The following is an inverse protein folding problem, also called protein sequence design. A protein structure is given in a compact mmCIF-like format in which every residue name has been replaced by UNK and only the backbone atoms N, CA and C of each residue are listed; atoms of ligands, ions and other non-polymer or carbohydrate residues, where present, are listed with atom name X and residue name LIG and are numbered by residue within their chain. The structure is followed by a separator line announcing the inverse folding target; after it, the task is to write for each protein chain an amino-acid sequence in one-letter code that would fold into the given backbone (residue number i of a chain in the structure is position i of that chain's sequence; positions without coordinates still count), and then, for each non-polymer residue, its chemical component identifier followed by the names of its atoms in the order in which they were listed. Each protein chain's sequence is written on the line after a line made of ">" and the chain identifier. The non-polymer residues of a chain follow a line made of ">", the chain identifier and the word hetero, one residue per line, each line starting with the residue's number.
data_IF_595099968525
#
_entry.id   IF_595099968525
#
_cell.length_a   1.000
_cell.length_b   1.000
_cell.length_c   1.000
_cell.angle_alpha   90.00
_cell.angle_beta   90.00
_cell.angle_gamma   90.00
#
_symmetry.space_group_name_H-M   'P 1'
#
loop_
_entity.id
_entity.type
_entity.pdbx_description
1 polymer ?
#
# COMPACT_ATOMS: atom_id res chain seq x y z
N UNK A 1 16.41 -1.69 -0.52
CA UNK A 1 15.01 -1.82 -0.35
C UNK A 1 14.52 -2.17 -1.18
N UNK A 2 14.35 -2.35 -2.59
CA UNK A 2 13.60 -2.89 -3.26
C UNK A 2 13.08 -3.88 -2.82
N UNK A 3 13.71 -5.17 -2.95
CA UNK A 3 13.46 -6.50 -2.77
C UNK A 3 12.46 -6.94 -1.28
N UNK A 4 12.62 -6.34 0.26
CA UNK A 4 12.24 -6.05 1.09
C UNK A 4 10.97 -5.30 1.42
N UNK A 5 11.08 -3.65 0.33
CA UNK A 5 10.17 -2.78 0.57
C UNK A 5 9.20 -3.54 -0.55
N UNK A 6 8.74 -3.98 -1.44
CA UNK A 6 7.90 -4.25 -2.56
C UNK A 6 7.46 -5.69 -1.53
N UNK A 7 7.92 -6.81 -1.16
CA UNK A 7 7.40 -7.21 0.16
C UNK A 7 6.51 -6.87 1.44
N UNK A 8 7.34 -5.95 1.68
CA UNK A 8 6.60 -5.46 2.35
C UNK A 8 5.07 -4.83 2.34
N UNK A 9 4.72 -3.91 0.81
CA UNK A 9 4.08 -3.27 0.79
C UNK A 9 3.28 -4.56 0.42
N UNK A 10 3.30 -5.52 -0.32
CA UNK A 10 2.50 -6.58 -0.63
C UNK A 10 1.86 -7.06 0.34
N UNK A 11 2.47 -6.97 1.73
CA UNK A 11 2.00 -7.62 2.71
C UNK A 11 0.64 -7.22 3.30
N UNK A 12 1.17 -5.84 3.56
CA UNK A 12 -0.01 -4.81 3.91
C UNK A 12 -0.81 -4.60 2.89
N UNK A 13 -1.29 -4.88 1.80
CA UNK A 13 -1.99 -4.36 0.73
C UNK A 13 -2.91 -5.55 1.21
N UNK A 14 -2.27 -7.10 0.84
CA UNK A 14 -3.13 -8.43 0.50
C UNK A 14 -3.57 -8.44 2.14
N UNK A 15 -2.97 -7.97 3.50
CA UNK A 15 -3.41 -7.87 4.43
C UNK A 15 -5.22 -6.98 4.61
N UNK A 16 -5.39 -6.13 3.98
CA UNK A 16 -6.46 -4.79 4.09
C UNK A 16 -7.69 -6.10 3.09
N UNK A 17 -6.93 -6.41 1.96
CA UNK A 17 -7.61 -7.37 1.17
C UNK A 17 -8.46 -8.44 1.87
N UNK A 18 -8.07 -9.13 3.01
CA UNK A 18 -8.22 -10.21 3.16
C UNK A 18 -9.04 -9.79 4.81
N UNK A 19 -9.51 -8.56 4.75
CA UNK A 19 -10.55 -7.90 5.72
C UNK A 19 -9.31 -7.93 7.33
N UNK A 20 -8.27 -8.14 7.09
CA UNK A 20 -7.43 -8.04 8.08
C UNK A 20 -6.40 -6.78 8.39
N UNK A 21 -6.66 -5.65 7.63
CA UNK A 21 -6.48 -4.40 7.52
C UNK A 21 -6.44 -3.24 8.80
N UNK A 22 -6.05 -2.74 9.62
CA UNK A 22 -5.63 -1.79 10.61
C UNK A 22 -5.68 -0.39 9.75
N UNK A 23 -5.62 0.73 10.92
CA UNK A 23 -5.46 2.11 11.04
C UNK A 23 -4.23 2.20 10.25
N UNK A 24 -2.86 1.84 11.05
CA UNK A 24 -1.72 2.41 10.99
C UNK A 24 -1.23 1.63 9.48
N UNK A 25 -2.43 0.99 8.47
CA UNK A 25 -1.97 0.30 7.27
C UNK A 25 -1.49 1.09 6.12
N UNK A 26 -2.30 2.30 6.40
CA UNK A 26 -2.03 3.74 5.28
C UNK A 26 -0.59 4.22 5.51
N UNK A 27 -0.21 4.81 6.74
CA UNK A 27 0.90 5.41 7.04
C UNK A 27 1.74 4.02 6.81
N UNK A 28 1.96 3.21 7.50
CA UNK A 28 3.32 2.01 6.80
C UNK A 28 3.18 2.17 5.44
N UNK A 29 2.14 1.54 4.50
CA UNK A 29 2.33 1.90 3.11
C UNK A 29 3.23 3.52 2.61
N UNK A 30 2.96 4.41 3.28
CA UNK A 30 3.57 5.47 2.94
C UNK A 30 4.64 5.61 3.25
N UNK A 31 5.24 4.90 4.64
CA UNK A 31 6.24 5.52 5.38
C UNK A 31 7.34 4.08 4.05
N UNK A 32 6.99 2.86 3.64
CA UNK A 32 7.67 1.92 3.09
C UNK A 32 7.91 3.15 1.60
N UNK A 33 7.07 3.38 0.89
CA UNK A 33 6.78 3.90 -0.03
C UNK A 33 7.94 4.86 -0.58
N UNK A 34 8.22 6.09 0.83
CA UNK A 34 9.18 6.72 0.95
C UNK A 34 10.62 6.18 1.30
N UNK A 35 11.30 4.89 1.65
CA UNK A 35 12.16 4.19 1.78
C UNK A 35 12.62 3.61 0.16
N UNK A 36 11.72 3.36 -0.15
CA UNK A 36 12.25 2.47 -1.38
C UNK A 36 12.70 3.94 -2.45
N UNK A 37 11.90 4.72 -2.71
CA UNK A 37 12.07 6.08 -3.57
C UNK A 37 13.36 6.60 -3.60
N UNK A 38 14.08 6.57 -4.54
CA UNK A 38 15.27 6.99 -4.84
C UNK A 38 16.52 6.38 -4.02
N UNK A 39 16.29 5.27 -3.30
CA UNK A 39 17.15 4.17 -2.60
C UNK A 39 17.35 2.99 -3.47
N UNK A 40 16.93 2.62 -4.47
CA UNK A 40 17.44 1.24 -5.14
C UNK A 40 18.12 1.82 -6.78
N UNK A 41 18.66 0.67 -6.98
CA UNK A 41 20.19 0.42 -7.90
C UNK A 41 19.17 0.60 -9.34
N UNK A 42 17.85 0.21 -9.90
CA UNK A 42 17.41 0.73 -11.03
C UNK A 42 15.50 1.18 -10.53
N UNK A 43 15.40 1.57 -11.93
CA UNK A 43 13.92 2.47 -11.93
C UNK A 43 13.27 1.31 -11.34
N UNK A 44 12.82 0.08 -11.21
CA UNK A 44 11.60 -0.58 -10.74
C UNK A 44 11.47 -0.54 -9.62
N UNK A 45 12.23 -0.42 -8.59
CA UNK A 45 12.25 0.31 -7.28
C UNK A 45 10.96 0.87 -7.21
N UNK A 46 10.96 2.42 -7.48
CA UNK A 46 10.56 3.60 -7.89
C UNK A 46 8.96 3.51 -8.39
N UNK A 47 8.94 2.49 -9.50
CA UNK A 47 8.39 1.96 -10.26
C UNK A 47 7.24 1.35 -9.65
N UNK A 48 7.50 0.53 -8.89
CA UNK A 48 6.21 0.02 -7.97
C UNK A 48 6.31 0.66 -6.74
N UNK A 49 6.59 1.52 -5.97
CA UNK A 49 6.07 2.58 -4.92
C UNK A 49 5.53 3.45 -5.60
N UNK A 50 5.62 4.23 -6.71
CA UNK A 50 5.09 5.29 -7.28
C UNK A 50 3.51 4.77 -7.54
N UNK A 51 2.88 4.21 -8.12
CA UNK A 51 1.59 3.06 -8.01
C UNK A 51 0.93 3.50 -6.69
N UNK A 52 1.79 2.44 -5.35
CA UNK A 52 0.66 2.50 -4.50
C UNK A 52 0.59 3.81 -3.58
N UNK A 53 1.45 4.91 -3.25
CA UNK A 53 1.68 6.34 -3.23
C UNK A 53 0.52 7.07 -3.76
N UNK A 54 0.53 6.95 -5.02
CA UNK A 54 -0.58 7.65 -5.47
C UNK A 54 -1.75 7.14 -5.34
N UNK A 55 -2.26 5.59 -4.72
CA UNK A 55 -3.29 5.26 -4.98
C UNK A 55 -3.98 5.64 -3.50
N UNK A 56 -3.15 5.77 -2.09
CA UNK A 56 -3.12 6.07 -0.83
C UNK A 56 -2.94 7.49 -1.31
N UNK A 57 -2.86 8.75 -1.71
CA UNK A 57 -3.21 9.67 -1.88
C UNK A 57 -4.50 10.17 -2.82
N UNK A 58 -4.83 9.66 -3.62
CA UNK A 58 -6.09 9.71 -4.37
C UNK A 58 -7.38 9.10 -4.25
N UNK A 59 -7.14 8.23 -3.60
CA UNK A 59 -8.49 6.93 -2.75
C UNK A 59 -8.14 6.57 -1.56
N UNK A 60 -7.60 7.78 -0.83
CA UNK A 60 -7.27 6.84 1.08
C UNK A 60 -8.65 6.98 1.16
N UNK A 61 -10.14 7.20 0.98
CA UNK A 61 -11.30 6.95 1.27
C UNK A 61 -11.76 5.66 1.36
N UNK A 62 -11.32 4.95 -0.34
CA UNK A 62 -11.69 3.66 -0.12
C UNK A 62 -11.29 2.54 0.78
N UNK A 63 -9.76 2.93 0.83
CA UNK A 63 -8.29 2.14 1.90
C UNK A 63 -9.21 2.37 2.94
N UNK A 64 -10.01 3.26 4.03
CA UNK A 64 -10.16 3.80 5.28
C UNK A 64 -11.47 2.99 5.43
N UNK A 65 -12.35 2.55 4.01
CA UNK A 65 -13.61 2.04 4.16
C UNK A 65 -13.40 0.63 4.66
N UNK A 66 -12.10 0.25 3.79
CA UNK A 66 -11.99 -1.51 3.42
C UNK A 66 -11.40 -1.55 4.60
N UNK A 67 -10.83 -0.91 5.49
CA UNK A 67 -10.37 -0.93 6.98
C UNK A 67 -10.85 -0.87 7.71
N UNK A 68 -12.17 -0.11 8.19
CA UNK A 68 -13.31 -0.09 8.69
C UNK A 68 -14.20 -1.04 8.30
N UNK A 69 -14.48 -1.05 7.63
CA UNK A 69 -16.04 -2.83 6.73
C UNK A 69 -15.16 -4.19 6.48
N UNK A 70 -14.04 -3.87 6.79
CA UNK A 70 -13.73 -5.28 6.22
C UNK A 70 -13.77 -5.73 4.84
N UNK A 71 -13.84 -5.04 4.15
CA UNK A 71 -14.90 -5.37 2.68
C UNK A 71 -14.43 -4.22 1.34
N UNK A 72 -14.44 -4.27 0.07
CA UNK A 72 -14.32 -3.73 -0.76
C UNK A 72 -15.68 -2.54 -0.87
N UNK A 73 -15.29 -1.46 -0.78
CA UNK A 73 -16.56 -0.30 -1.23
C UNK A 73 -16.90 -0.75 -3.06
N UNK A 74 -16.47 -1.12 -3.93
CA UNK A 74 -16.87 -0.66 -5.31
C UNK A 74 -17.05 -2.60 -5.39
N UNK A 75 -18.19 -3.42 -5.24
CA UNK A 75 -18.67 -4.48 -5.36
C UNK A 75 -17.51 -5.46 -5.70
N UNK A 76 -16.40 -5.29 -4.30
CA UNK A 76 -15.64 -6.95 -4.00
C UNK A 76 -16.28 -7.59 -3.04
N UNK A 77 -15.97 -9.18 -2.77
CA UNK A 77 -16.40 -9.98 -1.91
C UNK A 77 -16.24 -9.38 -0.48
#
# INVERSE_FOLDING_TARGET
>A
PCREGTGWMHRVIHRIEHGQGRQEDMDLLNDVTQRIMGRTICALGDAAAMPVAAFIEHYRDEFQYHIDHKKCMVGGR
#
